data_IF_496199046103
#
_entry.id   IF_496199046103
#
_cell.length_a   1.000
_cell.length_b   1.000
_cell.length_c   1.000
_cell.angle_alpha   90.00
_cell.angle_beta   90.00
_cell.angle_gamma   90.00
#
_symmetry.space_group_name_H-M   'P 1'
#
loop_
_entity.id
_entity.type
_entity.pdbx_description
1 polymer ?
#
# COMPACT_ATOMS: atom_id res chain seq x y z
N UNK A 1 27.87 49.10 31.60
CA UNK A 1 27.50 48.06 31.91
C UNK A 1 26.10 47.41 31.46
N UNK A 2 26.57 46.34 30.35
CA UNK A 2 25.56 45.48 29.31
C UNK A 2 24.93 44.81 30.22
N UNK A 3 23.26 45.40 29.45
CA UNK A 3 21.92 44.57 29.56
C UNK A 3 21.60 44.23 27.88
N UNK A 4 21.19 42.79 27.68
CA UNK A 4 20.85 41.62 28.03
C UNK A 4 20.86 40.70 27.25
N UNK A 5 22.16 39.81 27.02
CA UNK A 5 22.29 38.79 25.58
C UNK A 5 21.20 37.46 26.06
N UNK A 6 20.73 37.30 27.31
CA UNK A 6 20.25 36.74 27.16
C UNK A 6 18.30 36.02 26.84
N UNK A 7 17.85 37.03 26.91
CA UNK A 7 16.88 36.72 26.54
C UNK A 7 16.24 36.44 24.77
N UNK A 8 17.44 36.57 23.80
CA UNK A 8 17.40 36.02 22.77
C UNK A 8 17.48 34.40 22.97
N UNK A 9 18.48 34.03 23.24
CA UNK A 9 18.44 32.70 22.93
C UNK A 9 17.01 31.81 23.91
N UNK A 10 16.80 32.40 25.03
CA UNK A 10 15.76 31.62 25.37
C UNK A 10 14.46 31.75 24.88
N UNK A 11 14.17 32.74 24.12
CA UNK A 11 13.07 32.66 22.52
C UNK A 11 13.54 32.27 21.81
N UNK A 12 14.53 32.08 21.36
CA UNK A 12 14.97 30.89 20.59
C UNK A 12 14.52 29.35 20.51
N UNK A 13 15.50 29.00 21.50
CA UNK A 13 14.80 27.98 22.50
C UNK A 13 13.37 27.23 22.43
N UNK A 14 12.91 28.00 23.52
CA UNK A 14 11.41 28.21 23.35
C UNK A 14 10.84 27.87 22.10
N UNK A 15 11.06 28.46 20.54
CA UNK A 15 10.83 28.58 19.47
C UNK A 15 10.92 26.66 18.86
N UNK A 16 12.16 26.78 18.89
CA UNK A 16 12.56 25.53 18.49
C UNK A 16 11.76 24.20 19.54
N UNK A 17 11.57 24.42 20.36
CA UNK A 17 11.07 23.12 21.56
C UNK A 17 9.32 22.90 20.96
N UNK A 18 8.81 23.96 20.75
CA UNK A 18 7.27 24.31 20.11
C UNK A 18 7.02 23.41 18.74
N UNK A 19 8.55 24.12 17.89
CA UNK A 19 8.21 23.18 16.50
C UNK A 19 9.08 21.48 16.32
N UNK A 20 9.66 22.08 17.63
CA UNK A 20 10.16 19.92 17.43
C UNK A 20 8.82 19.28 18.58
N UNK A 21 8.22 19.85 19.36
CA UNK A 21 6.82 19.09 19.81
C UNK A 21 5.77 19.32 18.70
N UNK A 22 5.32 20.45 17.67
CA UNK A 22 4.73 20.10 17.08
C UNK A 22 5.29 19.71 15.26
N UNK A 23 6.60 18.88 15.17
CA UNK A 23 7.23 18.20 14.35
C UNK A 23 6.90 16.48 14.47
N UNK A 24 7.14 16.30 16.01
CA UNK A 24 7.21 15.05 16.67
C UNK A 24 5.58 14.39 16.63
N UNK A 25 4.53 15.69 16.82
CA UNK A 25 3.23 15.24 16.61
C UNK A 25 3.09 14.97 15.43
N UNK A 26 3.15 15.56 14.12
CA UNK A 26 2.64 15.28 12.78
C UNK A 26 3.63 13.90 12.16
N UNK A 27 4.88 13.56 13.00
CA UNK A 27 5.26 12.32 12.71
C UNK A 27 4.73 10.93 13.52
N UNK A 28 4.43 11.23 14.09
CA UNK A 28 3.51 10.09 14.99
C UNK A 28 2.30 9.95 14.62
N UNK A 29 1.45 10.96 14.14
CA UNK A 29 0.07 11.17 13.39
C UNK A 29 0.19 10.36 12.08
N UNK A 30 1.16 10.82 11.50
CA UNK A 30 1.86 9.95 9.78
C UNK A 30 2.36 8.31 10.09
N UNK A 31 2.91 7.97 11.20
CA UNK A 31 3.49 6.73 12.04
C UNK A 31 1.97 5.86 11.98
N UNK A 32 1.09 6.63 12.86
CA UNK A 32 -0.51 5.76 13.20
C UNK A 32 -0.67 5.94 11.73
N UNK A 33 -0.67 6.69 10.78
CA UNK A 33 -2.22 6.53 9.44
C UNK A 33 -0.83 5.50 8.78
N UNK A 34 -0.05 5.30 8.59
CA UNK A 34 1.11 4.52 7.74
C UNK A 34 0.96 2.68 8.24
N UNK A 35 0.49 2.57 9.52
CA UNK A 35 0.76 1.28 10.43
C UNK A 35 -1.23 1.42 10.28
N UNK A 36 -2.15 2.21 10.22
CA UNK A 36 -3.56 1.76 10.12
C UNK A 36 -3.35 1.28 8.35
N UNK A 37 -3.01 2.07 7.25
CA UNK A 37 -3.10 1.35 6.03
C UNK A 37 -2.71 0.19 5.80
N UNK A 38 -1.58 0.02 6.63
CA UNK A 38 -0.85 -1.78 6.36
C UNK A 38 -1.46 -2.73 6.62
N UNK A 39 -2.01 -2.56 7.86
CA UNK A 39 -2.55 -3.43 8.54
C UNK A 39 -4.40 -3.90 8.17
N UNK A 40 -4.50 -2.17 7.19
CA UNK A 40 -6.29 -2.88 6.56
C UNK A 40 -5.61 -3.05 5.54
N UNK A 41 -4.50 -3.04 4.60
CA UNK A 41 -4.32 -3.52 3.63
C UNK A 41 -3.88 -5.10 3.57
N UNK A 42 -2.98 -5.31 4.73
CA UNK A 42 -3.07 -6.93 4.64
C UNK A 42 -4.14 -7.88 5.25
N UNK A 43 -5.24 -7.21 6.59
CA UNK A 43 -6.48 -7.94 6.21
C UNK A 43 -7.55 -8.17 5.49
N UNK A 44 -7.14 -7.15 4.19
CA UNK A 44 -7.98 -7.35 3.08
C UNK A 44 -7.38 -8.47 1.52
N UNK A 45 -6.10 -8.18 2.25
CA UNK A 45 -5.52 -9.19 1.48
C UNK A 45 -5.73 -10.74 1.96
N UNK A 46 -5.28 -10.76 3.45
CA UNK A 46 -5.83 -11.92 4.20
C UNK A 46 -7.24 -12.48 3.56
N UNK A 47 -8.15 -11.60 3.21
CA UNK A 47 -9.67 -12.04 3.20
C UNK A 47 -9.31 -12.89 1.97
N UNK A 48 -9.01 -12.72 0.79
CA UNK A 48 -9.06 -13.19 -0.38
C UNK A 48 -7.66 -14.89 -0.15
N UNK A 49 -6.64 -14.41 0.68
CA UNK A 49 -5.86 -15.48 1.04
C UNK A 49 -6.63 -16.86 1.53
N UNK A 50 -7.30 -16.43 2.53
CA UNK A 50 -8.08 -17.29 3.52
C UNK A 50 -8.71 -18.56 2.80
N UNK A 51 -9.24 -18.67 1.72
CA UNK A 51 -10.10 -19.56 0.63
C UNK A 51 -8.74 -20.48 0.46
N UNK A 52 -7.63 -20.32 0.50
CA UNK A 52 -6.02 -20.87 -0.35
C UNK A 52 -5.01 -21.46 0.92
N UNK A 53 -5.73 -21.51 2.26
CA UNK A 53 -4.73 -21.52 3.28
C UNK A 53 -3.62 -20.90 3.28
N UNK A 54 -3.49 -19.88 2.80
CA UNK A 54 -2.46 -18.76 2.99
C UNK A 54 -2.55 -17.25 3.24
N UNK A 55 -1.33 -17.21 4.53
CA UNK A 55 -1.75 -15.80 5.13
C UNK A 55 -0.51 -14.73 5.03
N UNK A 56 -0.69 -13.83 5.32
CA UNK A 56 0.62 -12.21 5.10
C UNK A 56 0.44 -11.93 6.43
N UNK A 57 1.64 -11.83 6.74
CA UNK A 57 1.61 -11.21 8.02
C UNK A 57 2.77 -9.51 7.51
N UNK A 58 3.44 -9.64 6.92
CA UNK A 58 4.19 -8.74 6.06
C UNK A 58 4.40 -8.90 4.23
N UNK A 59 3.28 -7.71 4.28
CA UNK A 59 3.13 -7.69 2.52
C UNK A 59 4.69 -7.57 1.78
N UNK A 60 5.54 -6.52 2.77
CA UNK A 60 6.50 -6.58 1.89
C UNK A 60 7.95 -7.68 1.63
N UNK A 61 7.69 -8.47 2.82
CA UNK A 61 8.47 -9.74 2.50
C UNK A 61 7.26 -10.90 2.03
N UNK A 62 6.57 -11.14 2.19
CA UNK A 62 5.56 -12.19 1.62
C UNK A 62 5.08 -12.46 0.76
N UNK A 63 4.89 -11.16 0.00
CA UNK A 63 4.44 -10.88 -1.31
C UNK A 63 6.18 -10.93 -2.70
N UNK A 64 6.96 -10.35 -1.77
CA UNK A 64 8.07 -10.58 -2.24
C UNK A 64 8.36 -11.62 -3.40
N UNK A 65 8.35 -13.24 -3.12
CA UNK A 65 8.55 -13.89 -3.76
C UNK A 65 7.82 -14.24 -5.01
N UNK A 66 6.90 -13.47 -5.21
CA UNK A 66 5.63 -13.58 -6.29
C UNK A 66 4.57 -14.33 -6.23
N UNK A 67 4.52 -15.53 -5.10
CA UNK A 67 3.71 -16.97 -5.10
C UNK A 67 2.25 -16.70 -4.38
N UNK A 68 2.22 -15.98 -3.70
CA UNK A 68 1.12 -14.97 -2.42
C UNK A 68 1.21 -13.94 -3.28
N UNK A 69 0.89 -13.31 -4.14
CA UNK A 69 0.70 -12.21 -5.43
C UNK A 69 -0.04 -13.30 -6.51
N UNK A 70 0.24 -13.77 -7.18
CA UNK A 70 0.33 -14.21 -8.39
C UNK A 70 -1.05 -15.51 -7.57
N UNK A 71 -1.15 -15.74 -6.65
CA UNK A 71 -2.71 -16.61 -6.50
C UNK A 71 -3.80 -15.27 -6.21
N UNK A 72 -3.35 -14.19 -5.26
CA UNK A 72 -4.37 -13.19 -4.83
C UNK A 72 -4.73 -11.99 -6.34
N UNK A 73 -4.01 -12.29 -7.41
CA UNK A 73 -4.35 -11.79 -8.54
C UNK A 73 -5.45 -12.47 -9.18
N UNK A 74 -5.25 -13.91 -9.09
CA UNK A 74 -5.97 -15.19 -9.97
C UNK A 74 -7.50 -14.73 -8.95
N UNK A 75 -7.39 -14.84 -7.95
CA UNK A 75 -8.65 -14.62 -6.90
C UNK A 75 -9.84 -13.49 -7.33
N UNK A 76 -8.84 -12.65 -7.11
CA UNK A 76 -9.61 -11.20 -7.45
C UNK A 76 -10.05 -11.07 -9.04
N UNK A 77 -9.42 -11.24 -9.73
CA UNK A 77 -9.39 -11.44 -11.49
C UNK A 77 -10.82 -12.50 -11.52
N UNK A 78 -10.39 -13.41 -10.97
CA UNK A 78 -11.26 -14.71 -11.43
C UNK A 78 -10.87 -15.73 -12.67
N UNK A 79 -9.53 -14.93 -12.86
CA UNK A 79 -8.47 -15.72 -14.06
C UNK A 79 -7.75 -16.40 -13.60
N UNK A 80 -6.97 -17.52 -14.18
CA UNK A 80 -5.91 -18.59 -14.02
C UNK A 80 -4.73 -17.86 -14.58
N UNK A 81 -4.30 -17.14 -13.93
CA UNK A 81 -2.28 -16.75 -14.00
C UNK A 81 -1.18 -18.04 -14.18
N UNK A 82 -1.71 -19.09 -14.23
CA UNK A 82 -0.90 -20.33 -14.05
C UNK A 82 -0.60 -20.46 -12.86
N UNK A 83 0.10 -21.73 -13.00
CA UNK A 83 1.23 -22.49 -11.66
C UNK A 83 2.16 -21.36 -11.37
N UNK A 84 2.36 -20.86 -9.63
CA UNK A 84 3.78 -20.26 -9.37
C UNK A 84 5.07 -21.26 -9.70
N UNK A 85 6.22 -20.88 -9.75
CA UNK A 85 7.27 -21.36 -9.64
C UNK A 85 7.34 -21.73 -8.71
N UNK A 86 8.04 -23.13 -8.27
CA UNK A 86 8.02 -23.36 -6.93
C UNK A 86 9.64 -23.25 -6.62
N UNK A 87 10.80 -23.09 -7.19
CA UNK A 87 12.00 -23.09 -6.97
C UNK A 87 12.24 -22.22 -6.38
N UNK A 88 13.80 -22.46 -5.67
CA UNK A 88 14.03 -21.17 -4.44
C UNK A 88 15.19 -20.13 -4.63
N UNK A 89 15.55 -20.63 -6.29
CA UNK A 89 16.79 -19.71 -6.84
C UNK A 89 15.51 -18.12 -6.79
N UNK A 90 16.82 -16.83 -6.65
CA UNK A 90 16.38 -15.77 -7.26
C UNK A 90 15.70 -15.45 -8.18
N UNK A 91 16.40 -16.07 -9.30
CA UNK A 91 15.22 -16.30 -11.22
C UNK A 91 14.11 -16.82 -10.86
N UNK A 92 13.53 -17.59 -9.93
CA UNK A 92 12.13 -17.94 -9.96
C UNK A 92 11.38 -17.30 -9.32
N UNK A 93 12.11 -16.28 -8.45
CA UNK A 93 11.18 -15.34 -7.47
C UNK A 93 10.92 -14.38 -8.39
N UNK A 94 11.64 -13.94 -9.34
CA UNK A 94 11.74 -12.69 -10.28
C UNK A 94 10.84 -12.97 -11.30
N UNK A 95 11.09 -14.36 -11.41
CA UNK A 95 9.78 -15.04 -12.56
C UNK A 95 8.38 -14.72 -12.11
N UNK A 96 8.26 -15.05 -11.27
CA UNK A 96 6.69 -14.83 -10.72
C UNK A 96 6.10 -13.75 -10.39
N UNK A 97 7.55 -12.87 -9.58
CA UNK A 97 6.96 -11.49 -10.27
C UNK A 97 6.32 -10.78 -11.10
N UNK A 98 7.05 -10.72 -12.33
CA UNK A 98 7.23 -10.70 -13.75
C UNK A 98 6.20 -11.03 -14.16
N UNK A 99 5.32 -12.58 -13.57
CA UNK A 99 4.18 -12.97 -13.98
C UNK A 99 2.73 -12.13 -13.60
N UNK A 100 3.06 -11.59 -12.15
CA UNK A 100 2.22 -10.63 -11.81
C UNK A 100 2.46 -9.56 -12.56
N UNK A 101 3.02 -8.71 -12.43
CA UNK A 101 3.65 -7.67 -12.85
C UNK A 101 2.95 -7.43 -14.80
N UNK A 102 3.05 -8.57 -14.91
CA UNK A 102 2.70 -8.35 -16.85
C UNK A 102 0.89 -8.67 -16.53
N UNK A 103 0.60 -9.82 -15.40
CA UNK A 103 -0.97 -9.95 -15.47
C UNK A 103 -1.47 -8.26 -15.59
N UNK A 104 -0.99 -7.43 -14.35
CA UNK A 104 -1.45 -6.28 -13.91
C UNK A 104 -1.28 -5.43 -15.01
N UNK A 105 -0.12 -5.43 -15.90
CA UNK A 105 -0.33 -4.29 -17.01
C UNK A 105 -1.30 -4.76 -17.71
N UNK A 106 -1.35 -5.75 -18.50
CA UNK A 106 -2.65 -6.17 -19.02
C UNK A 106 -3.81 -5.54 -18.38
N UNK A 107 -4.24 -5.84 -17.14
CA UNK A 107 -5.46 -5.55 -16.69
C UNK A 107 -5.52 -3.86 -16.61
N UNK A 108 -4.82 -3.22 -15.75
CA UNK A 108 -4.62 -2.23 -15.78
C UNK A 108 -4.32 -1.14 -16.62
N UNK A 109 -3.70 -1.58 -17.65
CA UNK A 109 -3.14 -0.67 -19.43
C UNK A 109 -4.74 -1.11 -20.31
N UNK A 110 -5.51 -2.08 -20.15
CA UNK A 110 -6.69 -2.02 -20.87
C UNK A 110 -7.67 -0.99 -20.10
N UNK A 111 -7.56 -1.13 -19.13
CA UNK A 111 -8.81 -0.17 -18.34
C UNK A 111 -8.32 1.72 -19.09
N UNK A 112 -7.38 2.18 -19.62
CA UNK A 112 -6.90 3.46 -20.35
C UNK A 112 -6.92 3.57 -21.79
N UNK A 113 -7.31 2.67 -22.65
CA UNK A 113 -6.80 2.29 -24.12
C UNK A 113 -8.29 2.54 -24.89
N UNK A 114 -9.48 2.29 -23.97
CA UNK A 114 -11.28 2.20 -24.46
C UNK A 114 -11.78 3.20 -23.20
N UNK A 115 -12.37 4.14 -23.53
CA UNK A 115 -13.21 4.39 -22.74
C UNK A 115 -13.33 6.06 -21.77
N UNK A 116 -12.91 6.87 -22.93
CA UNK A 116 -13.27 8.07 -22.59
C UNK A 116 -15.17 8.21 -22.91
N UNK A 117 -15.56 8.92 -21.85
CA UNK A 117 -17.14 9.16 -22.69
C UNK A 117 -18.29 8.11 -22.98
N UNK A 118 -18.60 7.79 -21.54
CA UNK A 118 -20.00 7.97 -21.38
C UNK A 118 -20.52 7.19 -20.01
N UNK A 119 -21.16 7.93 -19.52
CA UNK A 119 -22.35 7.49 -18.28
C UNK A 119 -22.93 6.06 -18.45
N UNK A 120 -22.90 5.38 -17.50
CA UNK A 120 -23.66 4.42 -16.73
C UNK A 120 -22.88 3.63 -15.82
N UNK A 121 -22.87 4.15 -14.61
CA UNK A 121 -22.98 3.32 -13.76
C UNK A 121 -23.97 1.78 -13.66
N UNK A 122 -22.83 0.78 -14.25
CA UNK A 122 -23.64 -0.69 -13.71
C UNK A 122 -22.39 -1.33 -12.84
N UNK A 123 -23.61 -1.23 -11.58
CA UNK A 123 -23.36 -1.86 -10.15
C UNK A 123 -22.71 -3.33 -10.62
N UNK A 124 -21.62 -3.09 -10.24
CA UNK A 124 -20.33 -4.28 -9.65
C UNK A 124 -18.96 -4.02 -9.12
N UNK A 125 -19.33 -3.30 -7.75
CA UNK A 125 -17.94 -3.21 -7.24
C UNK A 125 -18.50 -2.75 -5.63
N UNK A 126 -19.27 -3.63 -5.11
CA UNK A 126 -19.38 -3.65 -3.28
C UNK A 126 -18.60 -3.09 -2.53
N UNK A 127 -17.53 -3.54 -2.35
CA UNK A 127 -16.28 -3.48 -1.71
C UNK A 127 -14.77 -2.93 -1.87
N UNK A 128 -14.36 -2.84 -3.20
CA UNK A 128 -13.49 -2.66 -3.76
C UNK A 128 -12.83 -1.08 -3.82
N UNK A 129 -13.85 -0.11 -3.87
CA UNK A 129 -13.81 1.09 -4.02
C UNK A 129 -13.98 1.86 -2.56
N UNK A 130 -14.43 1.68 -1.71
CA UNK A 130 -14.76 2.06 -0.21
C UNK A 130 -13.07 2.08 0.81
N UNK A 131 -12.74 0.57 0.38
CA UNK A 131 -10.92 0.81 0.92
C UNK A 131 -9.92 1.61 0.60
N UNK A 132 -10.20 1.74 -0.86
CA UNK A 132 -9.01 2.57 -1.66
C UNK A 132 -9.54 4.28 -1.68
N UNK A 133 -10.60 4.74 -1.63
CA UNK A 133 -11.05 6.22 -1.88
C UNK A 133 -10.76 6.43 -0.21
N UNK A 134 -10.35 5.84 0.88
CA UNK A 134 -10.05 6.53 1.92
C UNK A 134 -8.32 7.05 2.06
N UNK A 135 -7.71 6.45 0.89
CA UNK A 135 -6.17 6.54 0.81
C UNK A 135 -6.01 7.03 -0.19
N UNK A 136 -6.71 7.61 -1.29
CA UNK A 136 -6.82 8.08 -2.04
C UNK A 136 -6.57 10.37 -2.12
N UNK A 137 -7.19 10.80 -0.89
CA UNK A 137 -7.28 11.71 -0.77
C UNK A 137 -6.18 12.35 0.66
N UNK A 138 -5.23 12.41 -0.07
CA UNK A 138 -4.07 13.33 0.64
C UNK A 138 -2.47 13.11 0.30
#
# INVERSE_FOLDING_TARGET
MSTDGSSGYDYLNQKEDVKNFETGRIKALQEERLHIQKKTFTKWINSFLIKTRMEVEDIFTDLADGRKLLRLLEIISGEKLGKPNNGKMRVHKIENVNKSLAFLHTKVGARHLFGDVTGHASSASGRFGKVCLVTAHY
#
